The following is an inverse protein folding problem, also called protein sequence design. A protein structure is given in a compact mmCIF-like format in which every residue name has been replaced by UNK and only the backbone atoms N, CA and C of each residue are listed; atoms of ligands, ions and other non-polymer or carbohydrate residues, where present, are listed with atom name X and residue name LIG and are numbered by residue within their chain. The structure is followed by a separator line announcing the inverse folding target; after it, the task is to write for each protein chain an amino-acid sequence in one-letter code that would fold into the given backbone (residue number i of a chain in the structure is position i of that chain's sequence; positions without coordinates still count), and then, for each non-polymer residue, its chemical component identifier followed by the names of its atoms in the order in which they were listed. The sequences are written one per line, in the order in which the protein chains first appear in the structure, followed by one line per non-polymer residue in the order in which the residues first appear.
data_IF_570227474840
#
_entry.id   IF_570227474840
#
_cell.length_a   1.000
_cell.length_b   1.000
_cell.length_c   1.000
_cell.angle_alpha   90.00
_cell.angle_beta   90.00
_cell.angle_gamma   90.00
#
_symmetry.space_group_name_H-M   'P 1'
#
loop_
_entity.id
_entity.type
_entity.pdbx_description
1 polymer ?
#
# COMPACT_ATOMS: atom_id res chain seq x y z
N UNK A 1 47.80 -33.29 -36.56
CA UNK A 1 47.74 -32.62 -35.49
C UNK A 1 46.53 -31.81 -35.75
N UNK A 2 46.43 -32.04 -34.43
CA UNK A 2 44.78 -32.17 -33.81
C UNK A 2 45.12 -30.59 -33.17
N UNK A 3 43.63 -29.71 -33.90
CA UNK A 3 43.58 -28.59 -32.91
C UNK A 3 42.65 -29.02 -31.94
N UNK A 4 42.44 -29.25 -30.88
CA UNK A 4 41.56 -28.86 -29.51
C UNK A 4 41.24 -27.15 -29.51
N UNK A 5 40.32 -27.28 -29.96
CA UNK A 5 39.62 -25.94 -29.64
C UNK A 5 38.96 -25.68 -28.63
N UNK A 6 39.37 -25.03 -27.58
CA UNK A 6 38.85 -24.73 -25.92
C UNK A 6 37.95 -23.54 -26.42
N UNK A 7 36.20 -24.17 -26.16
CA UNK A 7 35.25 -22.86 -26.47
C UNK A 7 34.73 -22.76 -24.50
N UNK A 8 35.71 -21.50 -24.34
CA UNK A 8 35.38 -20.83 -23.31
C UNK A 8 33.93 -20.08 -23.04
N UNK A 9 32.97 -21.03 -23.06
CA UNK A 9 31.90 -20.76 -22.30
C UNK A 9 32.53 -19.60 -20.96
N UNK A 10 31.50 -18.43 -21.86
CA UNK A 10 31.67 -17.23 -20.84
C UNK A 10 30.21 -17.23 -19.47
N UNK A 11 30.40 -17.52 -18.83
CA UNK A 11 29.59 -17.82 -17.89
C UNK A 11 28.90 -16.14 -17.04
N UNK A 12 28.46 -15.52 -18.00
CA UNK A 12 27.62 -13.93 -17.28
C UNK A 12 27.00 -14.43 -15.96
N UNK A 13 27.48 -14.08 -15.02
CA UNK A 13 27.32 -14.36 -13.69
C UNK A 13 26.43 -12.51 -13.58
N UNK A 14 24.91 -13.29 -13.74
CA UNK A 14 24.05 -11.94 -13.59
C UNK A 14 24.05 -11.87 -12.37
N UNK A 15 24.45 -10.75 -11.99
CA UNK A 15 24.56 -10.66 -10.35
C UNK A 15 22.69 -10.02 -10.42
N UNK A 16 22.50 -10.63 -9.51
CA UNK A 16 20.76 -9.89 -8.54
C UNK A 16 21.27 -8.79 -8.30
N UNK A 17 20.26 -7.60 -8.78
CA UNK A 17 19.87 -6.37 -8.25
C UNK A 17 18.41 -6.29 -7.17
N UNK A 18 18.67 -5.62 -6.10
CA UNK A 18 17.53 -5.24 -4.90
C UNK A 18 17.16 -3.67 -5.64
N UNK A 19 15.71 -3.93 -5.90
CA UNK A 19 14.72 -2.38 -5.71
C UNK A 19 13.83 -2.56 -4.56
N UNK A 20 14.48 -1.53 -3.40
CA UNK A 20 14.03 -1.25 -2.29
C UNK A 20 12.47 0.07 -2.10
N UNK A 21 11.62 -0.34 -2.12
CA UNK A 21 10.28 0.29 -2.22
C UNK A 21 10.08 0.64 -0.70
N UNK A 22 9.99 2.16 -0.52
CA UNK A 22 10.04 2.92 1.02
C UNK A 22 8.83 3.25 1.24
N UNK A 23 8.14 3.19 1.86
CA UNK A 23 6.83 3.73 2.07
C UNK A 23 7.03 5.16 3.09
N UNK A 24 6.71 6.10 2.86
CA UNK A 24 6.97 7.76 3.99
C UNK A 24 6.25 8.11 4.03
N UNK A 25 5.02 8.02 5.18
CA UNK A 25 3.67 8.29 5.76
C UNK A 25 4.04 9.57 6.66
N UNK A 26 3.27 11.00 6.34
CA UNK A 26 3.84 12.06 6.94
C UNK A 26 2.51 12.92 7.34
N UNK A 27 2.60 13.67 8.34
CA UNK A 27 1.02 14.74 8.63
C UNK A 27 1.77 16.31 8.53
N UNK A 28 1.38 16.65 7.57
CA UNK A 28 1.89 18.36 7.08
C UNK A 28 3.67 18.45 6.66
N UNK A 29 4.26 18.63 7.47
CA UNK A 29 5.70 18.66 7.40
C UNK A 29 6.31 17.34 8.15
N UNK A 30 5.81 16.63 8.91
CA UNK A 30 6.36 15.99 9.80
C UNK A 30 6.26 14.59 9.16
N UNK A 31 7.51 13.40 9.65
CA UNK A 31 6.89 11.85 9.68
C UNK A 31 6.00 11.55 10.55
N UNK A 32 5.08 10.72 9.79
CA UNK A 32 3.86 10.40 11.04
C UNK A 32 4.66 9.26 12.37
N UNK A 33 4.15 9.80 13.06
CA UNK A 33 4.99 9.07 14.31
C UNK A 33 2.91 8.42 14.86
N UNK A 34 2.91 7.15 15.29
CA UNK A 34 1.85 6.50 15.89
C UNK A 34 1.70 7.36 17.05
N UNK A 35 0.25 7.29 17.78
CA UNK A 35 0.07 8.14 19.05
C UNK A 35 0.16 9.64 18.87
N UNK A 36 1.25 10.14 18.18
CA UNK A 36 1.65 11.08 18.13
C UNK A 36 0.34 12.58 17.70
N UNK A 37 -0.17 13.68 18.49
CA UNK A 37 -1.02 14.47 18.32
C UNK A 37 -0.80 15.37 17.13
N UNK A 38 -1.36 15.39 16.37
CA UNK A 38 -1.16 16.35 14.95
C UNK A 38 -2.25 17.38 15.17
N UNK A 39 -1.89 18.44 15.04
CA UNK A 39 -3.15 20.26 14.75
C UNK A 39 -3.56 19.87 13.17
N UNK A 40 -4.47 19.90 13.17
CA UNK A 40 -5.34 19.99 11.27
C UNK A 40 -6.03 21.40 11.44
N UNK A 41 -5.30 22.27 10.82
CA UNK A 41 -5.97 23.87 10.59
C UNK A 41 -7.53 23.13 9.81
N UNK A 42 -7.51 22.40 8.84
CA UNK A 42 -8.77 22.36 7.86
C UNK A 42 -9.51 21.27 8.56
N UNK A 43 -8.99 20.63 9.98
CA UNK A 43 -10.26 20.28 10.53
C UNK A 43 -10.79 20.57 11.58
N UNK A 44 -9.37 21.76 12.01
CA UNK A 44 -9.98 22.75 13.12
C UNK A 44 -9.86 21.85 14.63
N UNK A 45 -8.97 20.78 14.72
CA UNK A 45 -8.98 20.09 15.89
C UNK A 45 -7.45 19.60 15.62
N UNK A 46 -7.20 18.23 16.68
CA UNK A 46 -6.28 17.53 16.79
C UNK A 46 -6.60 16.09 16.36
N UNK A 47 -5.79 15.46 15.75
CA UNK A 47 -5.92 14.02 15.08
C UNK A 47 -4.41 13.54 15.98
N UNK A 48 -4.81 12.04 16.24
CA UNK A 48 -3.62 10.99 16.46
C UNK A 48 -3.55 9.84 16.00
N UNK A 49 -3.16 9.19 15.04
CA UNK A 49 -2.93 8.31 14.33
C UNK A 49 -2.68 6.76 15.10
N UNK A 50 -3.44 5.81 15.47
CA UNK A 50 -3.21 5.28 16.14
C UNK A 50 -3.22 3.78 15.25
N UNK A 51 -3.36 3.50 13.80
CA UNK A 51 -2.91 2.39 13.01
C UNK A 51 -2.87 2.97 11.58
N UNK A 52 -2.13 2.82 10.52
CA UNK A 52 -2.10 2.85 9.34
C UNK A 52 -1.49 1.46 8.88
N UNK A 53 -2.30 0.52 7.73
CA UNK A 53 -2.05 -0.78 7.29
C UNK A 53 -2.54 -0.70 6.00
N UNK A 54 -2.15 -0.82 5.26
CA UNK A 54 -2.64 -1.35 3.67
C UNK A 54 -1.86 -2.70 2.81
N UNK A 55 -2.21 -3.33 2.02
CA UNK A 55 -2.02 -4.55 1.31
C UNK A 55 -1.79 -3.81 0.33
N UNK A 56 -0.31 -3.98 -0.61
CA UNK A 56 0.03 -3.82 -1.74
C UNK A 56 0.07 -5.22 -2.74
N UNK A 57 -0.15 -5.13 -4.05
CA UNK A 57 -0.37 -6.72 -4.83
C UNK A 57 -0.10 -5.69 -6.06
N UNK A 58 -0.01 -6.41 -6.90
CA UNK A 58 0.65 -6.77 -8.78
C UNK A 58 1.60 -5.29 -8.71
N UNK A 59 2.78 -6.02 -8.03
CA UNK A 59 3.34 -4.31 -8.33
C UNK A 59 4.33 -5.14 -9.43
N UNK A 60 4.68 -4.17 -10.20
CA UNK A 60 5.05 -4.20 -11.81
C UNK A 60 6.24 -2.67 -12.23
N UNK A 61 7.13 -3.23 -12.59
CA UNK A 61 8.16 -1.85 -13.27
C UNK A 61 7.59 -1.62 -14.39
N UNK A 62 7.78 -0.58 -14.93
CA UNK A 62 7.21 -0.35 -16.23
C UNK A 62 8.47 0.46 -16.98
N UNK A 63 8.55 -0.01 -18.35
CA UNK A 63 9.48 1.38 -19.35
C UNK A 63 8.39 1.28 -20.56
N UNK A 64 8.37 2.25 -20.86
CA UNK A 64 7.95 3.32 -21.83
C UNK A 64 6.26 2.52 -22.09
N UNK A 65 5.85 2.69 -21.28
CA UNK A 65 4.17 2.46 -20.68
C UNK A 65 4.42 0.57 -20.92
N UNK A 66 5.14 0.09 -21.04
CA UNK A 66 5.05 -1.52 -21.20
C UNK A 66 5.41 -1.95 -19.63
N UNK A 67 5.16 -3.52 -19.02
CA UNK A 67 5.10 -3.81 -17.81
C UNK A 67 6.45 -5.07 -18.39
N UNK A 68 8.12 -4.51 -17.48
CA UNK A 68 9.12 -5.51 -18.01
C UNK A 68 9.70 -6.04 -16.64
N UNK A 69 8.65 -6.07 -15.83
CA UNK A 69 9.09 -6.82 -14.16
C UNK A 69 7.75 -6.93 -13.62
N UNK A 70 7.06 -8.00 -12.86
CA UNK A 70 6.39 -8.56 -12.20
C UNK A 70 6.35 -9.26 -10.63
N UNK A 71 5.89 -8.72 -9.91
CA UNK A 71 6.17 -9.84 -8.89
C UNK A 71 4.30 -10.37 -9.03
N UNK A 72 4.68 -11.90 -9.19
CA UNK A 72 3.44 -12.45 -9.20
C UNK A 72 3.00 -13.16 -7.92
N UNK A 73 1.73 -13.05 -7.71
CA UNK A 73 1.45 -13.80 -6.68
C UNK A 73 1.59 -13.23 -5.00
N UNK A 74 2.18 -12.44 -5.31
CA UNK A 74 2.78 -11.37 -3.60
C UNK A 74 1.82 -10.19 -3.36
N UNK A 75 1.30 -10.60 -1.84
CA UNK A 75 0.54 -9.87 -0.92
C UNK A 75 1.96 -8.91 -0.07
N UNK A 76 2.16 -7.48 0.14
CA UNK A 76 2.64 -7.12 1.32
C UNK A 76 1.71 -6.08 1.97
N UNK A 77 1.87 -6.79 3.30
CA UNK A 77 1.40 -6.00 4.03
C UNK A 77 2.10 -4.70 4.78
N UNK A 78 1.48 -3.50 4.51
CA UNK A 78 2.52 -2.39 5.07
C UNK A 78 2.03 -2.14 6.48
N UNK A 79 2.64 -2.20 7.54
CA UNK A 79 2.48 -1.62 8.75
C UNK A 79 2.85 -0.58 9.36
N UNK A 80 3.08 0.63 9.15
CA UNK A 80 3.11 1.61 9.83
C UNK A 80 4.20 2.30 11.28
N UNK A 81 3.79 0.56 11.77
CA UNK A 81 4.51 0.46 13.03
C UNK A 81 5.47 -0.82 13.30
N UNK A 82 5.77 -1.28 11.86
CA UNK A 82 6.42 -2.54 11.52
C UNK A 82 7.03 -2.57 10.56
N UNK A 83 6.55 -2.58 9.49
CA UNK A 83 6.94 -2.66 8.06
C UNK A 83 6.83 -1.61 7.24
N UNK A 84 7.92 -0.96 6.37
CA UNK A 84 7.26 -0.02 5.71
C UNK A 84 8.09 -0.03 4.10
N UNK A 85 8.34 -1.22 4.04
CA UNK A 85 9.54 -1.77 3.53
C UNK A 85 8.79 -2.99 2.24
N UNK A 86 8.92 -2.95 0.89
CA UNK A 86 8.94 -4.07 0.11
C UNK A 86 10.39 -4.02 -0.72
N UNK A 87 10.73 -5.14 -1.04
CA UNK A 87 12.38 -5.44 -1.89
C UNK A 87 11.88 -6.21 -2.75
N UNK A 88 11.78 -5.72 -3.92
CA UNK A 88 12.19 -6.81 -5.24
C UNK A 88 13.12 -6.68 -5.57
N UNK A 89 13.30 -8.49 -6.22
CA UNK A 89 14.35 -9.11 -6.67
C UNK A 89 14.63 -9.71 -7.63
N UNK A 90 15.25 -8.49 -8.85
CA UNK A 90 15.53 -8.91 -10.37
C UNK A 90 16.78 -9.90 -10.62
N UNK A 91 16.37 -10.30 -11.48
CA UNK A 91 17.51 -11.28 -12.19
C UNK A 91 18.77 -10.62 -12.88
N UNK A 92 18.73 -9.38 -12.89
CA UNK A 92 19.67 -8.60 -13.89
C UNK A 92 19.84 -6.70 -13.49
N UNK A 93 20.24 -5.95 -13.73
CA UNK A 93 20.08 -4.54 -14.29
C UNK A 93 18.49 -4.53 -14.86
N UNK A 94 17.45 -3.74 -14.68
CA UNK A 94 16.43 -3.51 -15.68
C UNK A 94 16.22 -1.69 -15.41
N UNK A 95 16.25 -1.01 -16.14
CA UNK A 95 16.24 0.01 -16.49
C UNK A 95 14.44 0.28 -16.76
N UNK A 96 13.83 1.03 -16.25
CA UNK A 96 12.39 1.30 -15.71
C UNK A 96 12.26 3.02 -15.25
N UNK A 97 10.89 3.34 -15.72
CA UNK A 97 10.54 4.87 -15.52
C UNK A 97 9.44 4.98 -14.49
N UNK A 98 8.73 4.18 -14.33
CA UNK A 98 7.23 3.73 -13.72
C UNK A 98 7.48 2.63 -12.44
N UNK A 99 6.49 3.07 -11.48
CA UNK A 99 5.85 1.96 -10.67
C UNK A 99 4.87 1.89 -11.22
N UNK A 100 4.44 0.68 -10.59
CA UNK A 100 2.56 0.24 -10.41
C UNK A 100 2.80 -0.65 -10.06
N UNK A 101 1.14 -0.44 -8.69
CA UNK A 101 1.28 -1.57 -7.65
C UNK A 101 -0.54 -1.35 -7.49
N UNK A 102 -0.84 -1.99 -6.46
CA UNK A 102 -2.21 -1.95 -6.61
C UNK A 102 -2.47 -2.03 -4.85
N UNK A 103 -3.51 -1.52 -4.46
CA UNK A 103 -3.83 -0.84 -2.96
C UNK A 103 -5.33 -1.85 -3.01
N UNK A 104 -4.23 -3.30 -2.28
CA UNK A 104 -5.66 -4.28 -1.95
C UNK A 104 -4.98 -5.73 -2.23
N UNK A 105 -6.01 -6.21 -1.86
CA UNK A 105 -6.23 -7.60 -2.74
C UNK A 105 -6.93 -8.10 -3.09
N UNK A 106 -6.02 -8.73 -4.36
CA UNK A 106 -7.02 -9.23 -6.02
C UNK A 106 -8.16 -10.30 -5.48
N UNK A 107 -8.92 -10.12 -6.67
CA UNK A 107 -10.33 -10.59 -6.40
C UNK A 107 -9.90 -12.54 -6.22
N UNK A 108 -8.91 -13.28 -6.68
CA UNK A 108 -8.43 -14.27 -6.53
C UNK A 108 -8.50 -14.91 -5.28
N UNK A 109 -7.79 -13.94 -4.87
CA UNK A 109 -7.37 -14.16 -2.92
C UNK A 109 -8.09 -13.72 -2.38
N UNK A 110 -8.83 -13.02 -2.11
CA UNK A 110 -10.15 -12.43 -2.07
C UNK A 110 -11.35 -14.09 -1.56
N UNK A 111 -11.87 -14.51 -2.95
CA UNK A 111 -12.59 -15.78 -2.71
C UNK A 111 -11.58 -17.13 -2.43
N UNK A 112 -10.47 -16.85 -2.31
CA UNK A 112 -9.90 -18.14 -1.26
C UNK A 112 -9.89 -18.12 -0.07
N UNK A 113 -10.56 -17.19 0.39
CA UNK A 113 -10.54 -17.51 2.25
C UNK A 113 -9.63 -16.56 2.48
N UNK A 114 -9.35 -17.07 4.04
CA UNK A 114 -8.75 -17.15 4.65
C UNK A 114 -6.92 -17.70 4.88
N UNK A 115 -5.77 -16.88 4.24
CA UNK A 115 -4.33 -17.55 3.62
C UNK A 115 -3.17 -17.17 5.15
N UNK A 116 -2.24 -17.48 4.61
CA UNK A 116 -0.99 -17.47 5.65
C UNK A 116 -0.50 -15.82 4.89
N UNK A 117 1.21 -16.13 5.49
CA UNK A 117 2.13 -15.13 5.32
C UNK A 117 1.45 -13.57 5.36
N UNK A 118 1.57 -12.75 5.19
CA UNK A 118 1.17 -11.45 4.74
C UNK A 118 -0.36 -11.15 4.97
N UNK A 119 -1.33 -12.37 4.39
CA UNK A 119 -2.43 -12.85 4.55
C UNK A 119 -3.32 -13.13 5.76
N UNK A 120 -2.20 -13.93 6.51
CA UNK A 120 -2.77 -14.52 7.99
C UNK A 120 -3.95 -13.62 8.60
N UNK A 121 -5.14 -14.19 9.10
CA UNK A 121 -5.80 -13.20 9.37
C UNK A 121 -5.86 -12.71 10.73
N UNK A 122 -4.80 -13.29 11.57
CA UNK A 122 -3.76 -12.46 12.72
C UNK A 122 -3.55 -11.60 12.32
N UNK A 123 -2.88 -11.14 11.52
CA UNK A 123 -2.64 -9.43 11.63
C UNK A 123 -3.79 -8.82 11.59
N UNK A 124 -4.75 -8.68 11.31
CA UNK A 124 -6.19 -8.28 12.00
C UNK A 124 -6.51 -7.71 10.45
N UNK A 125 -6.20 -7.65 9.43
CA UNK A 125 -6.89 -6.98 8.07
C UNK A 125 -7.59 -8.46 7.33
N UNK A 126 -8.80 -8.94 8.13
CA UNK A 126 -9.50 -10.08 7.33
C UNK A 126 -10.39 -9.68 8.58
N UNK A 127 -11.63 -9.71 7.40
CA UNK A 127 -12.94 -9.82 8.59
C UNK A 127 -13.78 -11.33 8.34
N UNK A 128 -13.14 -11.63 9.70
CA UNK A 128 -14.29 -13.05 9.89
C UNK A 128 -15.85 -12.92 9.42
N UNK A 129 -16.96 -12.22 9.69
CA UNK A 129 -18.00 -12.18 10.06
C UNK A 129 -18.05 -12.15 8.05
N UNK A 130 -17.53 -11.24 6.90
CA UNK A 130 -17.83 -11.35 5.60
C UNK A 130 -17.06 -12.14 4.52
N UNK A 131 -16.03 -12.88 5.33
CA UNK A 131 -14.59 -13.87 5.03
C UNK A 131 -14.00 -12.75 3.77
N UNK A 132 -13.33 -11.72 4.09
CA UNK A 132 -13.13 -10.66 2.87
C UNK A 132 -11.47 -9.96 3.53
N UNK A 133 -10.95 -9.76 2.96
CA UNK A 133 -9.28 -8.77 3.23
C UNK A 133 -9.93 -7.28 3.45
N UNK A 134 -9.34 -6.67 4.82
CA UNK A 134 -9.50 -5.16 4.52
C UNK A 134 -8.08 -4.57 3.55
N UNK A 135 -8.36 -3.77 2.42
CA UNK A 135 -7.24 -3.55 1.62
C UNK A 135 -6.64 -2.14 1.76
N UNK A 136 -7.31 -1.50 2.81
CA UNK A 136 -6.09 -0.34 4.02
C UNK A 136 -7.24 -0.34 4.93
N UNK A 137 -6.64 0.12 6.05
CA UNK A 137 -6.92 0.43 7.75
C UNK A 137 -6.68 1.82 8.01
N UNK A 138 -7.37 2.39 8.46
CA UNK A 138 -7.23 3.48 9.13
C UNK A 138 -7.92 4.06 10.23
N UNK A 139 -7.18 4.39 11.91
CA UNK A 139 -7.88 3.81 12.90
C UNK A 139 -7.28 5.32 14.02
N UNK A 140 -7.76 6.25 14.44
CA UNK A 140 -7.53 7.03 14.77
C UNK A 140 -8.26 7.68 16.23
N UNK A 141 -8.04 9.10 16.59
CA UNK A 141 -8.89 9.80 17.18
C UNK A 141 -8.82 11.17 16.68
N UNK A 142 -10.02 11.89 17.29
CA UNK A 142 -9.76 13.19 17.11
C UNK A 142 -11.46 14.28 17.62
N UNK A 143 -10.98 14.79 18.38
CA UNK A 143 -12.70 15.06 19.16
C UNK A 143 -13.45 15.73 18.56
N UNK A 144 -13.38 15.80 17.36
CA UNK A 144 -14.33 15.95 16.48
C UNK A 144 -15.24 14.81 16.07
N UNK A 145 -14.68 13.71 16.31
CA UNK A 145 -15.60 12.56 16.17
C UNK A 145 -16.73 12.70 17.61
N UNK A 146 -18.16 11.95 17.03
CA UNK A 146 -19.13 11.65 17.93
C UNK A 146 -19.35 10.51 18.26
N UNK A 147 -18.19 9.80 18.24
CA UNK A 147 -17.99 8.55 18.72
C UNK A 147 -17.82 8.42 19.98
N UNK A 148 -18.20 7.30 20.68
CA UNK A 148 -17.52 7.05 21.83
C UNK A 148 -15.79 6.95 22.24
N UNK A 149 -15.29 7.54 23.23
CA UNK A 149 -13.36 7.50 22.75
C UNK A 149 -12.92 9.13 22.06
N UNK A 150 -13.86 9.56 21.19
CA UNK A 150 -13.70 10.01 19.97
C UNK A 150 -12.75 9.25 18.87
N UNK A 151 -13.29 7.80 18.67
CA UNK A 151 -12.03 7.55 17.60
C UNK A 151 -12.77 7.63 16.36
N UNK A 152 -12.37 7.62 15.27
CA UNK A 152 -12.43 7.11 13.95
C UNK A 152 -11.84 5.87 13.27
N UNK A 153 -12.51 4.92 12.61
CA UNK A 153 -12.00 3.89 12.15
C UNK A 153 -12.44 3.58 10.72
N UNK A 154 -11.68 3.40 9.66
CA UNK A 154 -11.49 3.16 8.29
C UNK A 154 -11.18 1.66 8.04
N UNK A 155 -12.40 0.78 8.00
CA UNK A 155 -11.66 -0.57 7.87
C UNK A 155 -12.47 -0.73 5.86
N UNK A 156 -11.82 -0.33 4.80
CA UNK A 156 -11.98 -0.23 3.84
C UNK A 156 -11.61 -1.63 2.78
N UNK A 157 -12.52 -2.46 2.59
CA UNK A 157 -12.23 -3.62 1.74
C UNK A 157 -13.47 -3.67 0.81
N UNK A 158 -13.63 -4.80 0.22
CA UNK A 158 -14.17 -4.81 -1.47
C UNK A 158 -13.81 -5.21 -2.53
N UNK A 159 -13.81 -6.30 -3.40
CA UNK A 159 -13.67 -6.75 -4.16
C UNK A 159 -14.59 -6.65 -5.70
N UNK A 160 -16.05 -6.82 -4.85
CA UNK A 160 -17.46 -7.17 -6.14
C UNK A 160 -17.69 -5.28 -6.33
N UNK A 161 -17.76 -5.53 -7.77
CA UNK A 161 -19.19 -4.32 -8.02
C UNK A 161 -20.18 -4.01 -7.43
N UNK A 162 -20.97 -3.03 -6.95
CA UNK A 162 -20.17 -2.12 -7.13
C UNK A 162 -19.31 -1.48 -6.19
N UNK A 163 -19.25 -1.99 -5.19
CA UNK A 163 -18.03 -1.63 -3.86
C UNK A 163 -16.47 -2.28 -4.00
N UNK A 164 -16.20 -2.54 -5.47
CA UNK A 164 -15.03 -2.49 -5.12
C UNK A 164 -13.53 -1.19 -5.00
N UNK A 165 -13.24 -1.77 -3.63
CA UNK A 165 -12.28 -0.29 -2.81
C UNK A 165 -10.73 -0.81 -3.16
N UNK A 166 -10.11 -1.60 -4.65
CA UNK A 166 -9.07 -1.70 -4.95
C UNK A 166 -8.57 -1.08 -5.91
N UNK A 167 -7.58 0.17 -5.44
CA UNK A 167 -6.94 1.40 -6.28
C UNK A 167 -5.72 0.85 -6.82
N UNK A 168 -5.48 1.27 -8.28
CA UNK A 168 -4.46 1.31 -9.19
C UNK A 168 -3.45 2.41 -9.09
N UNK A 169 -2.34 2.55 -8.97
CA UNK A 169 -1.19 3.62 -9.18
C UNK A 169 -0.51 3.53 -9.73
N UNK A 170 -0.06 4.34 -10.48
CA UNK A 170 1.20 4.27 -11.49
C UNK A 170 2.20 5.37 -11.07
N UNK A 171 3.30 5.47 -10.47
CA UNK A 171 3.71 6.32 -9.87
C UNK A 171 5.14 6.46 -10.97
N UNK A 172 5.07 8.06 -11.89
CA UNK A 172 6.35 7.87 -12.95
C UNK A 172 7.67 8.15 -11.32
N UNK A 173 9.26 7.33 -11.73
CA UNK A 173 10.15 7.15 -11.07
C UNK A 173 11.22 7.12 -11.94
N UNK A 174 12.55 8.05 -11.48
CA UNK A 174 13.57 8.01 -12.02
C UNK A 174 13.97 6.40 -11.71
N UNK A 175 14.99 5.73 -12.53
CA UNK A 175 15.53 4.69 -12.87
C UNK A 175 16.30 4.31 -10.87
N UNK A 176 15.95 3.99 -10.09
CA UNK A 176 16.59 3.90 -8.97
C UNK A 176 16.29 2.76 -8.25
N UNK A 177 17.05 2.39 -7.58
CA UNK A 177 17.02 0.93 -6.44
C UNK A 177 16.62 1.19 -5.16
N UNK A 178 16.49 2.62 -4.26
CA UNK A 178 15.92 3.21 -3.19
C UNK A 178 14.64 3.97 -4.12
N UNK A 179 13.51 3.94 -3.81
CA UNK A 179 12.17 4.33 -4.13
C UNK A 179 11.49 4.84 -3.16
N UNK A 180 11.47 5.82 -2.65
CA UNK A 180 10.55 6.46 -1.47
C UNK A 180 9.56 6.57 -1.67
N UNK A 181 8.24 6.39 -1.72
CA UNK A 181 7.19 6.59 -1.83
C UNK A 181 6.06 7.16 -0.53
N UNK A 182 5.94 8.84 -0.81
CA UNK A 182 5.49 9.52 -0.11
C UNK A 182 4.17 9.32 0.62
N UNK A 183 3.55 9.69 1.47
CA UNK A 183 1.88 9.18 1.94
C UNK A 183 1.42 10.37 2.77
N UNK A 184 0.86 11.34 2.02
CA UNK A 184 -0.18 12.10 2.95
C UNK A 184 -1.13 11.83 3.98
N UNK A 185 -1.61 11.87 4.80
CA UNK A 185 -2.01 11.65 5.89
C UNK A 185 -3.05 13.14 6.42
N UNK A 186 -2.21 13.83 6.37
CA UNK A 186 -3.24 15.50 6.61
C UNK A 186 -4.20 15.81 5.33
N UNK A 187 -3.57 15.09 4.22
CA UNK A 187 -4.58 15.49 3.07
C UNK A 187 -5.46 14.64 3.12
N UNK A 188 -5.25 13.50 3.11
CA UNK A 188 -6.33 12.22 2.71
C UNK A 188 -7.37 12.71 4.37
N UNK A 189 -7.29 13.08 5.21
CA UNK A 189 -8.50 13.57 6.92
C UNK A 189 -8.46 14.61 5.81
N UNK A 190 -8.41 15.43 5.70
CA UNK A 190 -8.72 17.19 5.19
C UNK A 190 -9.71 16.72 4.34
N UNK A 191 -10.07 15.62 3.58
CA UNK A 191 -11.23 15.23 3.16
C UNK A 191 -11.93 14.72 3.04
N UNK A 192 -12.32 13.69 4.50
CA UNK A 192 -12.94 13.45 5.22
C UNK A 192 -14.05 14.21 6.21
N UNK A 193 -15.22 14.31 5.99
CA UNK A 193 -15.82 15.03 6.94
C UNK A 193 -15.66 14.12 8.74
N UNK A 194 -14.69 14.13 9.35
CA UNK A 194 -14.51 13.10 10.43
C UNK A 194 -15.84 13.44 11.60
N UNK A 195 -16.46 14.75 11.72
CA UNK A 195 -17.41 14.50 12.54
C UNK A 195 -18.92 13.67 12.08
N UNK A 196 -19.16 13.18 10.94
CA UNK A 196 -20.16 12.98 10.12
C UNK A 196 -20.05 11.28 9.72
N UNK A 197 -18.21 10.59 8.85
CA UNK A 197 -18.12 9.72 8.48
C UNK A 197 -16.90 9.39 9.51
N UNK A 198 -17.19 8.50 10.36
CA UNK A 198 -16.30 8.46 11.64
C UNK A 198 -15.78 7.01 11.75
N UNK A 199 -16.59 6.26 10.88
CA UNK A 199 -16.71 5.16 10.77
C UNK A 199 -16.96 4.11 9.67
N UNK A 200 -16.26 2.88 8.65
CA UNK A 200 -16.62 2.56 7.67
C UNK A 200 -15.92 1.13 8.18
N UNK A 201 -17.00 0.02 8.10
CA UNK A 201 -16.23 -1.10 8.53
C UNK A 201 -16.81 -1.96 7.66
N UNK A 202 -16.87 -1.60 6.58
CA UNK A 202 -17.86 -2.58 5.45
C UNK A 202 -17.93 -2.29 3.77
N UNK A 203 -17.90 -3.21 3.09
CA UNK A 203 -17.99 -2.12 1.73
C UNK A 203 -19.06 -1.69 1.28
N UNK A 204 -18.86 -0.78 0.48
CA UNK A 204 -19.87 0.47 0.20
C UNK A 204 -19.33 1.65 -0.65
N UNK A 205 -20.31 2.47 -0.93
CA UNK A 205 -20.21 3.48 -1.60
C UNK A 205 -18.94 4.51 -0.88
N UNK A 206 -18.97 4.40 0.30
CA UNK A 206 -18.03 5.48 1.42
C UNK A 206 -17.05 5.06 1.24
N UNK A 207 -16.68 3.33 1.28
CA UNK A 207 -15.27 2.97 1.41
C UNK A 207 -14.69 2.83 -0.04
N UNK A 208 -15.17 2.48 -1.23
CA UNK A 208 -15.24 2.87 -3.04
C UNK A 208 -14.28 4.65 -2.35
N UNK A 209 -15.11 5.43 -2.33
CA UNK A 209 -15.00 7.04 -2.06
C UNK A 209 -13.59 7.03 -1.17
N UNK A 210 -13.60 6.63 -0.05
CA UNK A 210 -12.53 6.86 0.73
C UNK A 210 -11.04 5.88 0.33
N UNK A 211 -10.81 4.82 -0.27
CA UNK A 211 -10.10 4.23 -0.94
C UNK A 211 -9.77 4.92 -1.91
N UNK A 212 -10.52 5.41 -3.20
CA UNK A 212 -9.95 6.75 -4.00
C UNK A 212 -9.25 7.95 -3.65
N UNK A 213 -9.96 8.46 -2.48
CA UNK A 213 -9.36 9.56 -1.97
C UNK A 213 -7.56 9.05 -1.65
N UNK A 214 -7.69 8.19 -0.74
CA UNK A 214 -6.52 7.64 0.10
C UNK A 214 -5.54 7.26 -1.10
N UNK A 215 -5.88 6.66 -2.89
CA UNK A 215 -4.63 6.59 -4.09
C UNK A 215 -4.38 7.76 -4.04
N UNK A 216 -4.89 8.80 -4.21
CA UNK A 216 -4.42 10.48 -4.67
C UNK A 216 -3.55 11.26 -3.99
N UNK A 217 -2.95 10.40 -2.81
CA UNK A 217 -1.78 11.03 -2.19
C UNK A 217 -0.79 9.98 -2.19
N UNK A 218 -0.18 8.97 -2.24
CA UNK A 218 0.90 8.70 -3.05
C UNK A 218 1.71 9.43 -4.04
N UNK A 219 3.09 10.08 -3.74
CA UNK A 219 4.04 10.42 -4.81
C UNK A 219 5.18 10.10 -4.47
N UNK A 220 5.61 10.51 -5.18
CA UNK A 220 7.53 10.07 -5.45
C UNK A 220 8.32 11.06 -5.00
#
# INVERSE_FOLDING_TARGET
MLFIGFIFSAFYLFKPKTITLSFLPYFGNDSLVINKNYFSETINDSVSIQSLRFYLSDINLIKNGRKIYQVKNQHNLIDISKKLQVKLFTKSEIEFDSIQFDIGVDSLSQVSGAMGGDLDPMKGMYWSWQSGYINFKLEGKSNICNTRNHVFQFHIGGYISPYNSIQHIILPIQNKTNINIKLNIKKLLSQIDLKNVNQVMSPSEKSVEISKQFANFFFN
#
